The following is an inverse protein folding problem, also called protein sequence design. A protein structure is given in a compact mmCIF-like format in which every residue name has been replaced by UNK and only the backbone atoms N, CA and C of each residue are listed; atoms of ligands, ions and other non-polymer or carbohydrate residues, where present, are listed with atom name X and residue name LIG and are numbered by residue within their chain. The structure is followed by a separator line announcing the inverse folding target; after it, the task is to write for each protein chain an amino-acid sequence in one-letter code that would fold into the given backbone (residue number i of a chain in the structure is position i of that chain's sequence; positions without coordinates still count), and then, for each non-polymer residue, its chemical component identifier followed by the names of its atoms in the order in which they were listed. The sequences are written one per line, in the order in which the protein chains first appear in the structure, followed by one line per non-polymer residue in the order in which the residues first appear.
data_IF_112739011937
#
_entry.id   IF_112739011937
#
_cell.length_a   1.000
_cell.length_b   1.000
_cell.length_c   1.000
_cell.angle_alpha   90.00
_cell.angle_beta   90.00
_cell.angle_gamma   90.00
#
_symmetry.space_group_name_H-M   'P 1'
#
loop_
_entity.id
_entity.type
_entity.pdbx_description
1 polymer ?
#
# COMPACT_ATOMS: atom_id res chain seq x y z
N UNK A 1 19.69 -25.65 40.69
CA UNK A 1 19.78 -26.32 39.54
C UNK A 1 19.40 -26.12 38.32
N UNK A 2 20.51 -26.26 37.14
CA UNK A 2 19.30 -26.03 35.99
C UNK A 2 19.99 -27.39 35.17
N UNK A 3 19.41 -28.19 34.41
CA UNK A 3 19.80 -29.02 33.53
C UNK A 3 19.67 -28.61 31.91
N UNK A 4 20.11 -28.93 31.42
CA UNK A 4 20.49 -28.90 29.88
C UNK A 4 20.24 -29.40 28.53
N UNK A 5 19.99 -30.10 27.51
CA UNK A 5 20.45 -31.02 26.71
C UNK A 5 21.96 -30.38 26.55
N UNK A 6 22.76 -31.46 26.85
CA UNK A 6 24.25 -31.47 26.20
C UNK A 6 25.01 -30.73 24.93
N UNK A 7 24.44 -30.80 23.97
CA UNK A 7 24.09 -30.85 22.32
C UNK A 7 23.95 -29.67 22.56
N UNK A 8 23.17 -28.88 23.25
CA UNK A 8 23.08 -27.54 23.34
C UNK A 8 23.18 -26.42 24.64
N UNK A 9 24.60 -27.02 25.60
CA UNK A 9 25.44 -26.12 26.21
C UNK A 9 26.16 -25.71 25.36
N UNK A 10 26.26 -24.78 25.36
CA UNK A 10 27.89 -23.67 25.38
C UNK A 10 27.76 -22.35 26.58
N UNK A 11 28.79 -21.57 26.88
CA UNK A 11 29.10 -20.89 27.42
C UNK A 11 28.33 -18.84 26.80
N UNK A 12 27.41 -19.33 25.67
CA UNK A 12 26.32 -18.09 25.87
C UNK A 12 25.43 -18.67 26.27
N UNK A 13 24.74 -19.78 26.36
CA UNK A 13 23.38 -19.98 27.01
C UNK A 13 23.75 -19.92 27.94
N UNK A 14 24.74 -20.49 29.26
CA UNK A 14 24.90 -20.58 30.29
C UNK A 14 25.00 -18.83 31.01
N UNK A 15 25.30 -18.50 30.00
CA UNK A 15 25.32 -16.63 30.44
C UNK A 15 24.30 -16.39 30.42
N UNK A 16 23.64 -16.10 29.67
CA UNK A 16 21.93 -15.90 29.19
C UNK A 16 20.98 -16.76 30.80
N UNK A 17 21.67 -17.92 31.10
CA UNK A 17 20.62 -18.60 32.09
C UNK A 17 20.97 -18.03 33.13
N UNK A 18 22.33 -17.67 33.88
CA UNK A 18 22.99 -16.79 34.71
C UNK A 18 22.43 -15.13 34.77
N UNK A 19 22.41 -14.81 33.73
CA UNK A 19 22.01 -13.26 34.10
C UNK A 19 20.01 -13.77 34.45
N UNK A 20 19.74 -14.49 33.80
CA UNK A 20 17.76 -14.24 33.72
C UNK A 20 17.62 -14.80 35.52
N UNK A 21 18.47 -15.67 35.62
CA UNK A 21 18.58 -16.04 37.31
C UNK A 21 18.84 -15.12 38.19
N UNK A 22 19.81 -14.15 37.74
CA UNK A 22 20.16 -12.87 38.63
C UNK A 22 19.09 -11.81 38.62
N UNK A 23 18.59 -11.41 37.76
CA UNK A 23 17.41 -11.02 37.24
C UNK A 23 16.23 -11.31 38.37
N UNK A 24 15.88 -13.08 37.90
CA UNK A 24 14.26 -13.38 38.56
C UNK A 24 14.60 -13.05 40.13
N UNK A 25 16.12 -12.98 40.70
CA UNK A 25 16.39 -13.26 42.12
C UNK A 25 16.86 -12.42 42.89
N UNK A 26 16.63 -11.12 41.90
CA UNK A 26 17.35 -9.81 42.68
C UNK A 26 18.56 -10.29 43.23
N UNK A 27 19.50 -10.68 42.61
CA UNK A 27 20.59 -11.16 43.32
C UNK A 27 21.89 -10.53 42.09
N UNK A 28 22.90 -11.06 42.60
CA UNK A 28 24.66 -10.79 41.75
C UNK A 28 24.54 -13.04 41.44
N UNK A 29 25.39 -13.13 40.36
CA UNK A 29 25.82 -14.04 40.09
C UNK A 29 27.36 -14.50 40.73
N UNK A 30 27.37 -15.35 42.01
CA UNK A 30 28.50 -15.45 42.29
C UNK A 30 29.60 -15.86 41.88
N UNK A 31 28.99 -17.56 41.36
CA UNK A 31 29.41 -18.67 40.69
C UNK A 31 28.83 -19.33 40.22
N UNK A 32 29.48 -20.50 39.11
CA UNK A 32 28.72 -21.42 38.48
C UNK A 32 29.84 -22.69 38.56
N UNK A 33 29.00 -23.66 38.46
CA UNK A 33 29.66 -25.11 38.12
C UNK A 33 29.12 -26.02 37.11
N UNK A 34 29.82 -25.96 36.08
CA UNK A 34 29.07 -26.71 34.80
C UNK A 34 29.59 -27.81 35.14
N UNK A 35 28.99 -29.69 35.56
CA UNK A 35 29.18 -30.75 35.30
C UNK A 35 28.35 -31.08 34.07
N UNK A 36 28.98 -32.47 33.62
CA UNK A 36 28.77 -33.33 32.24
C UNK A 36 28.79 -34.81 32.73
N UNK A 37 27.76 -35.02 33.25
CA UNK A 37 27.19 -36.28 34.10
C UNK A 37 27.25 -37.41 32.51
N UNK A 38 27.15 -38.82 33.10
CA UNK A 38 26.96 -39.58 31.63
C UNK A 38 25.72 -39.53 31.58
N UNK A 39 25.30 -39.18 29.94
CA UNK A 39 23.65 -39.19 29.36
C UNK A 39 24.03 -37.74 28.55
N UNK A 40 22.53 -37.65 28.53
CA UNK A 40 22.45 -36.57 27.32
C UNK A 40 22.10 -35.23 27.96
N UNK A 41 22.57 -34.74 29.38
CA UNK A 41 22.09 -33.65 29.68
C UNK A 41 23.35 -32.88 30.32
N UNK A 42 23.78 -31.66 30.41
CA UNK A 42 24.54 -30.69 30.89
C UNK A 42 23.28 -30.35 32.05
N UNK A 43 24.62 -30.56 33.54
CA UNK A 43 24.23 -29.92 34.67
C UNK A 43 25.23 -28.78 34.75
N UNK A 44 24.22 -27.56 35.42
CA UNK A 44 24.97 -26.36 35.64
C UNK A 44 24.01 -26.35 37.07
N UNK A 45 25.00 -25.71 38.28
CA UNK A 45 25.07 -25.46 39.38
C UNK A 45 25.55 -23.66 39.73
N UNK A 46 24.53 -22.90 39.00
CA UNK A 46 24.37 -21.65 39.36
C UNK A 46 24.20 -21.41 41.30
N UNK A 47 25.18 -20.08 41.58
CA UNK A 47 25.07 -19.93 43.09
C UNK A 47 24.65 -18.25 42.67
N UNK A 48 23.33 -17.70 43.29
CA UNK A 48 22.91 -16.54 43.21
C UNK A 48 23.08 -16.07 44.87
N UNK A 49 24.27 -14.76 45.10
CA UNK A 49 24.32 -13.94 46.19
C UNK A 49 23.58 -13.02 46.03
N UNK A 50 22.41 -13.12 46.93
CA UNK A 50 22.12 -11.69 47.39
C UNK A 50 21.94 -10.94 48.57
N UNK A 51 21.89 -9.90 48.09
CA UNK A 51 22.48 -8.60 49.68
C UNK A 51 20.95 -8.16 50.51
N UNK A 52 20.04 -8.78 50.38
CA UNK A 52 19.07 -8.17 51.38
C UNK A 52 17.89 -8.95 51.26
N UNK A 53 16.85 -8.24 51.87
CA UNK A 53 15.36 -8.74 51.66
C UNK A 53 14.95 -10.07 51.82
N UNK A 54 13.51 -10.16 51.43
CA UNK A 54 13.06 -11.95 51.12
C UNK A 54 13.16 -12.23 50.41
N UNK A 55 13.22 -13.51 50.12
CA UNK A 55 13.52 -14.60 48.76
C UNK A 55 12.43 -14.60 47.74
N UNK A 56 12.59 -13.86 46.58
CA UNK A 56 11.48 -14.24 45.81
C UNK A 56 11.05 -15.65 45.56
N UNK A 57 9.82 -15.70 45.76
CA UNK A 57 8.90 -16.62 45.49
C UNK A 57 8.72 -16.93 43.70
N UNK A 58 9.39 -17.78 42.87
CA UNK A 58 9.29 -17.85 41.54
C UNK A 58 8.12 -19.07 41.19
N UNK A 59 7.42 -19.25 40.52
CA UNK A 59 6.77 -20.36 40.32
C UNK A 59 8.11 -21.34 39.89
N UNK A 60 8.46 -22.64 39.63
CA UNK A 60 9.40 -23.56 39.18
C UNK A 60 9.10 -23.33 37.62
N UNK A 61 7.53 -23.64 37.28
CA UNK A 61 7.21 -23.68 35.61
C UNK A 61 7.58 -22.49 35.34
N UNK A 62 7.73 -21.51 35.87
CA UNK A 62 8.03 -19.92 35.36
C UNK A 62 9.51 -19.99 34.97
N UNK A 63 10.89 -20.31 35.81
CA UNK A 63 11.88 -20.79 35.98
C UNK A 63 12.17 -21.46 34.47
N UNK A 64 11.40 -22.93 34.59
CA UNK A 64 11.80 -23.34 33.24
C UNK A 64 11.35 -23.57 32.04
N UNK A 65 10.19 -22.52 31.83
CA UNK A 65 9.97 -21.86 30.74
C UNK A 65 10.67 -21.40 30.10
N UNK A 66 11.44 -20.13 30.61
CA UNK A 66 12.42 -19.07 30.06
C UNK A 66 13.54 -19.75 30.32
N UNK A 67 14.12 -21.07 31.34
CA UNK A 67 15.51 -21.57 30.59
C UNK A 67 15.41 -22.21 29.25
N UNK A 68 14.19 -22.87 29.24
CA UNK A 68 13.76 -23.47 27.93
C UNK A 68 13.71 -22.86 26.64
N UNK A 69 13.15 -21.64 27.10
CA UNK A 69 13.37 -20.07 25.77
C UNK A 69 15.26 -19.92 25.67
N UNK A 70 15.66 -19.77 26.92
CA UNK A 70 17.13 -19.52 26.26
C UNK A 70 18.11 -20.85 25.58
N UNK A 71 17.63 -21.97 25.70
CA UNK A 71 17.94 -23.23 25.32
C UNK A 71 17.40 -23.40 23.91
N UNK A 72 16.81 -23.25 23.53
CA UNK A 72 15.61 -23.54 22.56
C UNK A 72 16.58 -23.22 21.13
N UNK A 73 16.74 -24.13 20.49
CA UNK A 73 16.86 -23.98 19.13
C UNK A 73 15.51 -23.36 17.96
N UNK A 74 16.62 -22.51 16.91
CA UNK A 74 15.24 -22.25 15.53
C UNK A 74 14.15 -23.45 15.39
N UNK A 75 15.08 -24.58 15.26
CA UNK A 75 14.09 -25.30 14.66
C UNK A 75 13.08 -26.12 15.60
N UNK A 76 13.72 -26.39 16.94
CA UNK A 76 12.32 -26.65 17.62
C UNK A 76 11.37 -25.20 17.93
N UNK A 77 11.78 -24.23 17.84
CA UNK A 77 10.60 -23.02 17.96
C UNK A 77 9.86 -23.05 16.80
N UNK A 78 10.41 -23.41 15.52
CA UNK A 78 9.67 -23.53 14.60
C UNK A 78 9.23 -24.43 14.27
N UNK A 79 9.39 -25.85 15.25
CA UNK A 79 8.55 -27.02 15.21
C UNK A 79 7.70 -27.05 16.17
N UNK A 80 7.74 -25.83 16.70
CA UNK A 80 6.65 -25.70 17.89
C UNK A 80 5.35 -25.41 17.49
N UNK A 81 6.08 -23.72 16.60
CA UNK A 81 5.15 -22.67 16.06
C UNK A 81 4.46 -23.62 15.32
N UNK A 82 4.71 -24.40 14.23
CA UNK A 82 4.18 -25.20 13.31
C UNK A 82 3.32 -25.71 13.60
N UNK A 83 3.38 -26.39 14.77
CA UNK A 83 2.42 -27.50 15.35
C UNK A 83 1.09 -26.91 15.98
N UNK A 84 1.66 -25.19 16.46
CA UNK A 84 0.39 -24.46 17.27
C UNK A 84 -0.39 -24.26 15.90
N UNK A 85 0.18 -23.68 14.92
CA UNK A 85 -0.29 -23.31 13.59
C UNK A 85 -1.31 -24.00 13.28
N UNK A 86 -0.74 -25.26 13.08
CA UNK A 86 -1.14 -26.08 11.89
C UNK A 86 -0.86 -26.58 11.08
N UNK A 87 0.46 -25.98 10.32
CA UNK A 87 0.95 -25.15 9.30
C UNK A 87 1.39 -26.84 8.36
N UNK A 88 1.64 -26.46 6.98
CA UNK A 88 2.04 -27.16 5.91
C UNK A 88 3.80 -27.12 6.39
N UNK A 89 4.01 -28.95 6.70
CA UNK A 89 5.40 -29.33 6.50
C UNK A 89 6.44 -28.29 5.11
N UNK A 90 5.75 -28.17 4.13
CA UNK A 90 6.47 -27.25 3.30
C UNK A 90 6.87 -25.57 3.52
N UNK A 91 6.02 -25.29 4.29
CA UNK A 91 6.30 -24.15 5.12
C UNK A 91 7.16 -23.83 5.93
N UNK A 92 6.83 -24.96 6.90
CA UNK A 92 8.30 -25.20 7.79
C UNK A 92 9.78 -25.44 6.72
N UNK A 93 9.92 -26.21 5.84
CA UNK A 93 10.91 -26.34 5.24
C UNK A 93 11.03 -25.16 4.33
N UNK A 94 10.51 -23.99 4.32
CA UNK A 94 11.20 -22.59 3.55
C UNK A 94 11.13 -21.98 5.13
N UNK A 95 10.54 -21.75 6.06
CA UNK A 95 10.73 -21.12 6.63
C UNK A 95 12.58 -21.45 8.01
N UNK A 96 12.65 -22.89 7.67
CA UNK A 96 13.86 -23.52 7.77
C UNK A 96 15.33 -23.12 7.09
N UNK A 97 15.00 -22.07 5.91
CA UNK A 97 15.93 -21.60 5.24
C UNK A 97 16.52 -20.24 5.17
N UNK A 98 15.88 -19.38 5.90
CA UNK A 98 16.11 -18.18 6.96
C UNK A 98 17.32 -18.44 7.01
N UNK A 99 17.85 -16.99 7.18
CA UNK A 99 19.00 -16.41 7.75
C UNK A 99 19.39 -16.49 9.16
N UNK A 100 20.61 -16.62 9.63
CA UNK A 100 20.86 -15.72 11.39
C UNK A 100 20.33 -14.84 11.82
N UNK A 101 20.71 -13.92 10.57
CA UNK A 101 20.93 -12.31 10.76
C UNK A 101 18.77 -11.96 10.62
N UNK A 102 17.66 -13.05 9.68
CA UNK A 102 16.56 -13.04 10.19
C UNK A 102 15.86 -13.08 11.26
N UNK A 103 16.93 -14.58 11.99
CA UNK A 103 15.96 -15.62 13.13
C UNK A 103 17.02 -14.19 14.57
N UNK A 104 17.54 -13.29 14.41
CA UNK A 104 18.09 -12.71 15.31
C UNK A 104 17.23 -11.23 15.66
N UNK A 105 15.81 -10.95 14.70
CA UNK A 105 15.20 -9.64 14.27
C UNK A 105 13.89 -10.36 14.66
N UNK A 106 13.42 -11.78 14.39
CA UNK A 106 11.80 -12.49 13.96
C UNK A 106 11.96 -13.60 14.82
N UNK A 107 10.69 -13.93 15.43
CA UNK A 107 10.61 -15.13 15.95
C UNK A 107 9.98 -15.94 14.91
N UNK A 108 9.77 -17.37 15.41
CA UNK A 108 9.84 -18.33 14.21
C UNK A 108 8.11 -18.73 13.69
N UNK A 109 7.72 -18.26 14.73
CA UNK A 109 5.95 -17.87 14.57
C UNK A 109 6.37 -16.95 13.26
N UNK A 110 6.62 -15.52 13.21
CA UNK A 110 6.73 -14.94 11.99
C UNK A 110 7.46 -15.24 10.96
N UNK A 111 8.64 -15.89 10.77
CA UNK A 111 8.93 -16.79 9.97
C UNK A 111 7.97 -17.63 9.13
N UNK A 112 7.43 -18.76 10.22
CA UNK A 112 6.30 -19.22 8.92
C UNK A 112 5.05 -18.48 8.21
N UNK A 113 4.65 -17.20 9.20
CA UNK A 113 3.88 -16.49 8.18
C UNK A 113 4.27 -15.62 7.11
N UNK A 114 6.07 -15.66 7.15
CA UNK A 114 6.77 -14.93 6.10
C UNK A 114 6.40 -16.10 4.83
N UNK A 115 6.97 -17.27 5.03
CA UNK A 115 6.93 -18.46 4.26
C UNK A 115 5.81 -19.00 3.56
N UNK A 116 4.59 -18.31 4.40
CA UNK A 116 3.44 -18.53 3.87
C UNK A 116 3.24 -17.22 2.61
N UNK A 117 4.08 -16.24 2.55
CA UNK A 117 3.81 -15.22 1.71
C UNK A 117 5.08 -15.37 0.68
N UNK A 118 6.02 -16.76 0.74
CA UNK A 118 7.37 -16.92 -0.04
C UNK A 118 6.56 -18.17 -0.82
N UNK A 119 5.81 -18.65 -0.49
CA UNK A 119 5.30 -19.70 -1.01
C UNK A 119 4.41 -19.50 -2.09
N UNK A 120 3.53 -18.37 -2.19
CA UNK A 120 2.77 -17.50 -3.15
C UNK A 120 3.72 -17.21 -4.30
N UNK A 121 4.77 -16.36 -4.20
CA UNK A 121 5.42 -15.80 -5.03
C UNK A 121 6.22 -16.76 -5.96
N UNK A 122 7.03 -16.38 -7.30
CA UNK A 122 7.61 -16.82 -8.00
C UNK A 122 7.80 -16.32 -9.35
N UNK A 123 8.38 -16.83 -10.33
CA UNK A 123 8.88 -16.18 -12.02
C UNK A 123 7.36 -15.18 -12.18
N UNK A 124 6.17 -15.80 -12.38
CA UNK A 124 4.87 -15.12 -12.56
C UNK A 124 4.62 -14.15 -11.92
N UNK A 125 4.83 -14.15 -10.71
CA UNK A 125 4.24 -13.35 -9.50
C UNK A 125 5.28 -12.84 -8.69
N UNK A 126 6.35 -12.31 -9.30
CA UNK A 126 7.46 -12.03 -8.53
C UNK A 126 7.34 -10.97 -6.79
N UNK A 127 6.47 -10.82 -6.96
CA UNK A 127 6.19 -9.76 -5.26
C UNK A 127 4.91 -10.30 -4.54
N UNK A 128 5.30 -9.93 -3.35
CA UNK A 128 4.15 -9.96 -2.19
C UNK A 128 4.48 -8.97 -1.34
N UNK A 129 3.38 -8.65 -0.81
CA UNK A 129 4.19 -7.11 0.69
C UNK A 129 3.09 -7.39 1.60
N UNK A 130 3.33 -7.00 2.48
CA UNK A 130 2.77 -7.08 3.91
C UNK A 130 3.00 -6.09 5.19
N UNK A 131 1.96 -5.53 5.45
CA UNK A 131 2.27 -4.65 6.24
C UNK A 131 1.55 -4.90 7.99
N UNK A 132 2.42 -4.49 8.56
CA UNK A 132 2.39 -5.12 10.40
C UNK A 132 2.80 -3.66 10.73
N UNK A 133 2.74 -4.24 11.85
CA UNK A 133 2.84 -3.23 13.79
C UNK A 133 3.75 -4.36 14.61
N UNK A 134 4.72 -3.49 15.05
CA UNK A 134 5.17 -4.10 16.05
C UNK A 134 4.90 -3.68 17.40
N UNK A 135 4.49 -4.77 18.65
CA UNK A 135 4.11 -3.62 19.58
C UNK A 135 4.49 -2.87 20.45
N UNK A 136 5.43 -2.01 20.33
CA UNK A 136 6.27 -1.41 20.58
C UNK A 136 5.76 0.36 19.78
N UNK A 137 5.20 -0.14 18.38
CA UNK A 137 5.09 0.97 17.41
C UNK A 137 3.88 2.26 17.85
N UNK A 138 4.16 3.15 17.79
CA UNK A 138 3.34 4.37 17.60
C UNK A 138 2.15 4.13 16.92
N UNK A 139 1.16 4.73 17.26
CA UNK A 139 -0.22 4.52 15.98
C UNK A 139 0.01 5.24 14.47
N UNK A 140 0.85 6.16 14.36
CA UNK A 140 1.31 6.45 12.81
C UNK A 140 2.63 6.04 12.41
N UNK A 141 3.42 4.99 13.20
CA UNK A 141 4.22 4.36 12.36
C UNK A 141 3.51 2.48 12.50
N UNK A 142 4.03 2.26 11.09
CA UNK A 142 3.87 0.68 10.94
C UNK A 142 5.34 0.05 10.17
N UNK A 143 5.22 -1.64 9.97
CA UNK A 143 6.46 -2.29 9.34
C UNK A 143 5.96 -2.57 8.12
N UNK A 144 6.29 -2.36 7.13
CA UNK A 144 6.58 -3.25 5.68
C UNK A 144 7.25 -4.32 5.38
N UNK A 145 7.22 -5.76 4.95
CA UNK A 145 7.59 -6.24 4.34
C UNK A 145 7.38 -6.50 3.33
N UNK A 146 8.53 -6.29 1.88
CA UNK A 146 8.35 -6.67 0.57
C UNK A 146 9.20 -7.85 -0.03
N UNK A 147 8.38 -9.02 -0.21
CA UNK A 147 8.98 -10.26 -0.52
C UNK A 147 9.19 -10.32 -2.32
N UNK A 148 10.37 -10.41 -2.57
CA UNK A 148 10.68 -10.34 -4.03
C UNK A 148 11.29 -11.47 -4.55
N UNK A 149 11.02 -12.24 -5.08
CA UNK A 149 11.78 -13.48 -5.61
C UNK A 149 12.85 -13.00 -7.18
N UNK A 150 14.00 -13.81 -6.79
CA UNK A 150 14.89 -13.75 -8.05
C UNK A 150 16.41 -12.70 -7.86
N UNK A 151 15.67 -11.43 -7.58
CA UNK A 151 16.74 -10.26 -7.58
C UNK A 151 15.70 -9.47 -5.77
N UNK A 152 16.88 -8.64 -5.34
CA UNK A 152 16.67 -7.44 -4.53
C UNK A 152 16.45 -6.36 -5.01
N UNK A 153 15.57 -5.63 -3.99
CA UNK A 153 14.53 -4.56 -4.79
C UNK A 153 15.28 -3.30 -4.53
N UNK A 154 16.18 -2.28 -5.75
CA UNK A 154 16.42 -1.30 -5.28
C UNK A 154 15.67 -0.22 -4.57
N UNK A 155 16.37 0.69 -3.44
CA UNK A 155 15.45 1.62 -2.32
C UNK A 155 15.24 2.54 -3.36
N UNK A 156 15.77 3.28 -4.79
CA UNK A 156 15.68 3.77 -5.65
C UNK A 156 13.78 3.52 -6.42
N UNK A 157 14.00 2.58 -6.09
CA UNK A 157 12.05 1.69 -6.85
C UNK A 157 11.60 1.60 -5.95
N UNK A 158 11.23 1.25 -4.75
CA UNK A 158 10.76 1.17 -3.65
C UNK A 158 9.98 2.37 -2.79
N UNK A 159 10.99 3.22 -2.61
CA UNK A 159 10.60 4.50 -1.86
C UNK A 159 9.90 5.40 -2.15
N UNK A 160 10.22 5.94 -3.67
CA UNK A 160 9.43 6.81 -4.03
C UNK A 160 7.76 6.32 -3.74
N UNK A 161 7.52 4.70 -4.10
CA UNK A 161 5.97 4.66 -4.33
C UNK A 161 5.45 4.82 -2.88
N UNK A 162 6.19 4.38 -1.54
CA UNK A 162 5.55 4.44 -0.33
C UNK A 162 5.35 6.21 -0.37
N UNK A 163 6.53 7.17 -0.28
CA UNK A 163 6.69 8.11 0.00
C UNK A 163 4.88 9.01 -0.83
N UNK A 164 4.80 8.54 -2.05
CA UNK A 164 3.84 9.24 -2.77
C UNK A 164 2.59 8.59 -1.94
N UNK A 165 2.30 7.42 -1.71
CA UNK A 165 1.16 6.83 -0.59
C UNK A 165 1.42 7.30 0.44
N UNK A 166 2.33 8.17 0.56
CA UNK A 166 2.16 9.16 2.11
C UNK A 166 2.91 8.51 3.24
N UNK A 167 3.97 7.54 3.20
CA UNK A 167 4.67 7.14 3.97
C UNK A 167 6.39 8.06 3.78
N UNK A 168 6.80 8.03 5.29
CA UNK A 168 8.25 7.84 5.17
C UNK A 168 9.17 6.97 5.63
N UNK A 169 9.84 6.63 4.90
CA UNK A 169 10.82 5.24 5.53
C UNK A 169 11.86 5.80 6.44
N UNK A 170 11.80 5.10 7.51
CA UNK A 170 12.59 5.47 8.84
C UNK A 170 14.02 4.42 8.39
N UNK A 171 13.89 3.53 8.60
CA UNK A 171 14.81 2.28 8.39
C UNK A 171 14.34 0.92 7.51
N UNK A 172 15.76 0.60 6.54
CA UNK A 172 15.52 -0.91 6.14
C UNK A 172 16.40 -1.94 6.92
N UNK A 173 15.79 -3.23 6.22
CA UNK A 173 17.26 -4.45 6.45
C UNK A 173 16.62 -5.54 5.35
N UNK A 174 17.64 -5.73 4.95
CA UNK A 174 17.31 -6.60 3.66
C UNK A 174 17.75 -8.24 4.37
N UNK A 175 16.83 -9.31 3.73
CA UNK A 175 17.72 -10.66 4.28
C UNK A 175 17.10 -11.25 2.68
N UNK A 176 18.12 -12.52 2.61
CA UNK A 176 18.59 -13.13 1.66
C UNK A 176 18.06 -14.89 2.40
N UNK A 177 16.83 -15.10 1.43
CA UNK A 177 16.19 -16.23 1.84
C UNK A 177 16.65 -17.54 0.78
N UNK A 178 17.11 -19.23 0.93
CA UNK A 178 17.01 -19.82 0.33
C UNK A 178 18.62 -20.13 -0.42
N UNK A 179 19.01 -21.34 -0.79
CA UNK A 179 20.51 -21.23 -1.13
C UNK A 179 20.66 -21.62 -2.42
N UNK A 180 19.57 -21.62 -3.44
CA UNK A 180 20.10 -21.77 -5.25
C UNK A 180 19.49 -20.46 -5.56
N UNK A 181 20.20 -19.83 -6.31
CA UNK A 181 19.91 -18.52 -7.15
C UNK A 181 18.53 -19.05 -8.05
N UNK A 182 18.29 -20.06 -8.38
CA UNK A 182 16.62 -20.61 -8.89
C UNK A 182 15.62 -19.87 -7.59
N UNK A 183 16.24 -19.99 -6.84
CA UNK A 183 14.65 -19.71 -5.69
C UNK A 183 14.81 -19.42 -4.91
N UNK A 184 16.00 -18.26 -4.93
CA UNK A 184 16.33 -16.57 -4.11
C UNK A 184 15.04 -16.29 -3.82
N UNK A 185 14.75 -15.49 -2.14
CA UNK A 185 14.13 -14.71 -2.51
C UNK A 185 14.90 -13.26 -1.36
N UNK A 186 14.25 -12.25 -1.49
CA UNK A 186 14.40 -10.94 -0.82
C UNK A 186 13.16 -10.36 -0.20
N UNK A 187 13.62 -10.46 1.40
CA UNK A 187 12.68 -9.85 2.17
C UNK A 187 13.27 -8.55 2.77
N UNK A 188 13.01 -7.29 2.24
CA UNK A 188 12.92 -6.17 2.77
C UNK A 188 11.90 -5.70 3.86
N UNK A 189 12.47 -5.25 5.18
CA UNK A 189 11.83 -5.10 5.92
C UNK A 189 12.04 -3.80 6.18
N UNK A 190 10.70 -2.51 6.40
CA UNK A 190 11.11 -1.50 6.20
C UNK A 190 9.78 -0.62 7.88
N UNK A 191 10.70 -0.09 8.13
CA UNK A 191 9.99 1.03 9.28
C UNK A 191 9.36 2.38 8.60
N UNK A 192 7.99 2.07 8.84
CA UNK A 192 7.48 3.07 8.25
C UNK A 192 6.95 4.13 9.10
N UNK A 193 6.74 5.64 8.87
CA UNK A 193 5.95 6.42 9.58
C UNK A 193 4.98 7.16 8.55
N UNK A 194 3.35 7.70 9.20
CA UNK A 194 2.66 8.36 8.28
C UNK A 194 3.30 9.60 8.47
N UNK A 195 3.55 10.11 6.79
CA UNK A 195 3.85 11.77 6.77
C UNK A 195 3.10 13.24 7.04
N UNK A 196 1.68 12.40 7.35
CA UNK A 196 0.76 13.35 7.27
C UNK A 196 0.41 13.26 9.32
N UNK A 197 1.10 12.29 10.08
CA UNK A 197 0.84 12.67 11.38
C UNK A 197 -0.32 11.53 11.87
N UNK A 198 -1.20 11.32 10.90
CA UNK A 198 -2.20 10.42 11.37
C UNK A 198 -1.67 9.38 11.55
N UNK A 199 -2.86 8.11 12.59
CA UNK A 199 -2.68 7.01 13.05
C UNK A 199 -2.90 6.17 11.09
N UNK A 200 -1.89 4.88 11.27
CA UNK A 200 -2.31 4.27 9.85
C UNK A 200 -2.79 2.84 10.27
N UNK A 201 -3.66 3.03 9.62
CA UNK A 201 -5.14 2.10 9.68
C UNK A 201 -4.37 0.67 9.27
N UNK A 202 -4.61 -0.37 9.96
CA UNK A 202 -4.21 -1.63 9.31
C UNK A 202 -5.35 -2.47 9.98
N UNK A 203 -6.61 -1.83 10.32
CA UNK A 203 -8.00 -2.98 10.31
C UNK A 203 -8.39 -3.90 9.35
N UNK A 204 -7.82 -3.59 8.19
CA UNK A 204 -8.42 -4.53 6.93
C UNK A 204 -6.88 -5.44 6.76
N UNK A 205 -6.31 -5.41 7.76
CA UNK A 205 -4.99 -6.30 7.33
C UNK A 205 -3.87 -5.52 6.46
N UNK A 206 -3.88 -3.91 6.20
CA UNK A 206 -2.88 -3.50 5.15
C UNK A 206 -3.14 -3.94 3.86
N UNK A 207 -4.65 -4.47 3.51
CA UNK A 207 -5.32 -4.67 2.09
C UNK A 207 -5.37 -3.59 1.37
N UNK A 208 -5.64 -2.10 1.97
CA UNK A 208 -5.37 -0.82 0.94
C UNK A 208 -4.65 -0.16 0.75
N UNK A 209 -2.87 -0.48 1.52
CA UNK A 209 -1.71 0.12 1.51
C UNK A 209 -1.26 -1.11 0.37
N UNK A 210 -1.56 -2.16 0.50
CA UNK A 210 -1.28 -3.30 -0.81
C UNK A 210 -1.75 -3.59 -1.93
N UNK A 211 -2.74 -2.79 -2.20
CA UNK A 211 -3.57 -2.32 -3.32
C UNK A 211 -2.82 -1.15 -3.83
N UNK A 212 -2.54 -0.04 -3.12
CA UNK A 212 -1.67 0.94 -3.86
C UNK A 212 -0.59 1.03 -3.77
N UNK A 213 0.11 0.14 -3.06
CA UNK A 213 1.61 -0.13 -3.35
C UNK A 213 1.64 -0.75 -4.54
N UNK A 214 0.69 -2.17 -4.86
CA UNK A 214 1.28 -2.97 -6.06
C UNK A 214 0.76 -2.89 -7.42
N UNK A 215 -0.22 -1.54 -7.09
CA UNK A 215 -0.96 -0.93 -8.12
C UNK A 215 0.19 -0.49 -9.40
N UNK A 216 0.94 0.91 -8.57
CA UNK A 216 1.83 1.70 -8.65
C UNK A 216 2.66 0.37 -9.34
N UNK A 217 3.21 -0.65 -8.60
CA UNK A 217 4.77 -1.42 -9.02
C UNK A 217 4.12 -2.44 -9.83
N UNK A 218 2.91 -2.78 -10.65
CA UNK A 218 2.66 -3.22 -11.71
C UNK A 218 2.54 -2.47 -13.13
N UNK A 219 2.77 -1.20 -12.49
CA UNK A 219 2.18 -0.33 -14.04
C UNK A 219 0.95 -0.22 -14.24
N UNK A 220 0.04 -0.52 -13.10
CA UNK A 220 -1.01 -0.21 -13.60
C UNK A 220 -1.85 1.28 -12.92
N UNK A 221 -1.00 2.08 -12.81
CA UNK A 221 -1.71 3.53 -12.08
C UNK A 221 0.05 4.17 -12.04
N UNK A 222 0.05 5.59 -12.35
CA UNK A 222 0.94 6.46 -11.99
C UNK A 222 1.46 6.60 -10.18
N UNK A 223 2.94 6.58 -10.25
CA UNK A 223 3.58 6.76 -9.16
C UNK A 223 3.43 8.58 -9.21
N UNK A 224 2.57 9.00 -8.35
CA UNK A 224 2.29 10.18 -8.33
C UNK A 224 1.32 11.01 -6.66
N UNK A 225 1.39 11.89 -6.52
CA UNK A 225 1.05 12.66 -5.38
C UNK A 225 -0.34 12.00 -5.12
N UNK A 226 -1.55 11.56 -6.28
CA UNK A 226 -2.86 11.20 -5.56
C UNK A 226 -2.64 9.90 -4.63
N UNK A 227 -1.73 9.41 -4.95
CA UNK A 227 -1.38 7.87 -3.92
C UNK A 227 -1.89 7.70 -2.79
N UNK A 228 -1.50 9.40 -2.27
CA UNK A 228 -1.56 9.72 -0.81
C UNK A 228 -3.26 10.27 -0.30
N UNK A 229 -3.78 9.21 -1.22
CA UNK A 229 -5.35 10.00 -0.68
C UNK A 229 -5.27 8.57 -0.16
N UNK A 230 -4.88 7.66 -0.45
CA UNK A 230 -4.80 5.81 0.08
C UNK A 230 -4.65 6.36 1.87
N UNK A 231 -3.39 7.00 2.08
CA UNK A 231 -3.48 7.33 3.32
C UNK A 231 -4.31 8.26 3.89
N UNK A 232 -4.52 9.65 2.91
CA UNK A 232 -5.20 10.79 3.98
C UNK A 232 -6.98 10.37 3.76
N UNK A 233 -7.55 10.23 2.63
CA UNK A 233 -8.71 9.66 2.30
C UNK A 233 -9.26 7.69 2.60
N UNK A 234 -8.37 7.38 3.03
CA UNK A 234 -8.56 5.94 2.82
C UNK A 234 -8.98 5.10 0.97
N UNK A 235 -8.79 5.97 -0.14
CA UNK A 235 -9.35 5.42 -1.14
C UNK A 235 -8.10 4.49 -1.57
N UNK A 236 -9.12 3.37 -2.55
CA UNK A 236 -8.76 2.12 -2.69
C UNK A 236 -8.02 2.81 -4.62
N UNK A 237 -6.65 2.21 -4.99
CA UNK A 237 -5.81 2.56 -6.28
C UNK A 237 -6.97 2.75 -7.29
N UNK A 238 -8.04 2.47 -7.67
CA UNK A 238 -9.20 1.94 -8.58
C UNK A 238 -9.99 3.30 -8.26
N UNK A 239 -10.09 4.13 -7.10
CA UNK A 239 -10.91 5.15 -7.05
C UNK A 239 -10.18 6.63 -7.16
N UNK A 240 -8.84 6.09 -6.26
CA UNK A 240 -8.16 7.34 -6.52
C UNK A 240 -7.66 7.81 -7.87
N UNK A 241 -7.78 6.54 -9.13
CA UNK A 241 -7.74 6.12 -10.32
C UNK A 241 -8.69 7.38 -11.30
N UNK A 242 -10.05 7.13 -10.42
CA UNK A 242 -10.87 8.44 -10.67
C UNK A 242 -10.92 10.13 -10.82
N UNK A 243 -9.85 10.34 -9.04
CA UNK A 243 -9.41 11.47 -8.85
C UNK A 243 -8.72 11.74 -9.84
N UNK A 244 -7.51 11.24 -10.44
CA UNK A 244 -6.45 11.20 -10.72
C UNK A 244 -6.74 11.64 -12.34
N UNK A 245 -7.72 10.58 -13.08
CA UNK A 245 -8.71 11.50 -14.31
C UNK A 245 -9.10 12.51 -14.56
N UNK A 246 -10.09 13.36 -13.58
CA UNK A 246 -10.27 14.09 -13.62
C UNK A 246 -9.26 15.30 -13.61
N UNK A 247 -8.55 15.08 -12.69
CA UNK A 247 -7.13 15.93 -12.28
C UNK A 247 -6.78 16.16 -14.03
N UNK A 248 -5.96 14.75 -14.25
CA UNK A 248 -5.86 15.42 -16.36
C UNK A 248 -6.35 15.86 -16.95
N UNK A 249 -7.58 15.62 -17.35
CA UNK A 249 -8.92 16.72 -17.98
C UNK A 249 -8.89 17.97 -17.63
N UNK A 250 -8.42 18.43 -16.41
CA UNK A 250 -8.29 19.73 -15.82
C UNK A 250 -7.35 20.31 -16.25
N UNK A 251 -6.28 19.70 -16.59
CA UNK A 251 -4.76 19.90 -17.56
C UNK A 251 -5.11 20.17 -19.05
N UNK A 252 -5.56 19.06 -19.17
CA UNK A 252 -6.23 19.53 -20.83
C UNK A 252 -7.62 19.97 -21.10
N UNK A 253 -8.10 21.10 -20.07
CA UNK A 253 -9.16 22.29 -19.65
C UNK A 253 -8.30 23.17 -19.65
N UNK A 254 -7.05 23.26 -19.50
CA UNK A 254 -6.02 24.78 -19.20
C UNK A 254 -6.22 25.00 -17.76
N UNK A 255 -6.35 24.28 -16.72
CA UNK A 255 -6.25 24.72 -15.06
C UNK A 255 -5.15 24.89 -15.55
N UNK A 256 -4.86 26.31 -14.51
CA UNK A 256 -3.23 26.71 -14.19
C UNK A 256 -2.72 25.68 -13.18
N UNK A 257 -3.40 25.02 -12.24
CA UNK A 257 -2.54 24.20 -11.38
C UNK A 257 -1.99 23.17 -11.70
N UNK A 258 -0.94 22.66 -11.14
CA UNK A 258 -0.09 21.70 -11.49
C UNK A 258 -0.33 20.13 -11.34
N UNK A 259 -0.69 19.22 -11.54
CA UNK A 259 -0.98 17.90 -11.46
C UNK A 259 -0.75 17.73 -9.90
N UNK A 260 1.04 18.00 -8.91
CA UNK A 260 1.43 17.84 -7.59
C UNK A 260 0.46 18.48 -7.15
N UNK A 261 0.19 19.80 -7.26
CA UNK A 261 -0.75 20.91 -6.59
C UNK A 261 -2.32 20.25 -6.33
N UNK A 262 -2.17 19.77 -7.21
CA UNK A 262 -4.32 19.71 -7.45
C UNK A 262 -4.53 18.41 -6.77
N UNK A 263 -3.31 16.86 -7.15
CA UNK A 263 -3.16 16.04 -5.68
C UNK A 263 -3.01 16.31 -4.03
N UNK A 264 -2.12 17.74 -3.68
CA UNK A 264 -1.68 18.31 -2.93
C UNK A 264 -2.97 18.63 -2.23
N UNK A 265 -3.84 19.24 -2.75
CA UNK A 265 -5.04 20.20 -2.76
C UNK A 265 -5.99 19.00 -2.12
N UNK A 266 -6.59 17.54 -3.46
CA UNK A 266 -7.18 16.72 -2.49
C UNK A 266 -6.83 16.28 -1.28
N UNK A 267 -5.48 15.85 -1.17
CA UNK A 267 -4.93 15.26 -0.20
C UNK A 267 -4.73 16.24 1.47
N UNK A 268 -5.13 17.61 1.30
CA UNK A 268 -5.08 18.28 2.60
C UNK A 268 -7.10 18.77 2.85
N UNK A 269 -7.78 18.26 2.06
CA UNK A 269 -9.09 18.01 2.27
C UNK A 269 -9.84 17.00 2.00
N UNK A 270 -9.04 15.66 2.70
CA UNK A 270 -9.64 14.19 2.71
C UNK A 270 -11.39 13.99 2.49
N UNK A 271 -11.86 14.39 3.28
CA UNK A 271 -13.41 13.95 3.59
C UNK A 271 -14.39 14.35 2.06
N UNK A 272 -13.59 16.19 1.88
CA UNK A 272 -13.69 16.09 0.22
C UNK A 272 -13.53 15.72 -0.85
N UNK A 273 -12.29 15.04 -0.84
CA UNK A 273 -12.02 13.71 -2.10
C UNK A 273 -12.72 12.76 -1.67
N UNK A 274 -12.60 12.20 -0.69
CA UNK A 274 -13.89 10.68 -0.42
C UNK A 274 -15.58 10.84 -0.99
N UNK A 275 -15.97 12.65 -0.37
CA UNK A 275 -17.37 12.97 -0.63
C UNK A 275 -17.13 13.32 -2.75
N UNK A 276 -16.11 13.74 -3.40
CA UNK A 276 -15.88 13.89 -4.94
C UNK A 276 -16.47 12.33 -5.56
N UNK A 277 -15.72 11.14 -4.90
CA UNK A 277 -15.66 9.64 -4.80
C UNK A 277 -17.27 8.94 -4.88
N UNK A 278 -17.46 9.56 -3.81
CA UNK A 278 -18.91 9.16 -3.44
C UNK A 278 -19.91 9.79 -4.53
N UNK A 279 -20.02 10.50 -4.63
CA UNK A 279 -20.64 11.81 -5.77
C UNK A 279 -20.31 10.96 -7.45
N UNK A 280 -19.31 10.80 -7.74
CA UNK A 280 -19.29 9.98 -8.84
C UNK A 280 -19.87 8.69 -9.09
N UNK A 281 -19.49 8.03 -7.53
CA UNK A 281 -20.07 6.48 -7.87
C UNK A 281 -21.89 6.37 -7.44
N UNK A 282 -22.18 7.48 -6.82
CA UNK A 282 -23.48 7.70 -6.69
C UNK A 282 -24.53 8.15 -8.03
N UNK A 283 -24.17 9.08 -8.87
CA UNK A 283 -24.13 9.48 -10.25
C UNK A 283 -24.44 8.25 -11.58
N UNK A 284 -23.16 7.52 -11.43
CA UNK A 284 -22.75 6.49 -12.44
C UNK A 284 -22.48 5.35 -12.16
N UNK A 285 -22.84 5.04 -11.11
CA UNK A 285 -22.65 3.69 -11.08
C UNK A 285 -24.17 2.80 -10.87
N UNK A 286 -24.01 1.26 -10.60
CA UNK A 286 -25.05 0.54 -10.69
C UNK A 286 -26.40 1.49 -10.31
N UNK A 287 -26.29 2.15 -9.04
CA UNK A 287 -27.92 2.59 -8.07
C UNK A 287 -27.64 4.08 -8.60
N UNK A 288 -26.96 4.26 -9.49
CA UNK A 288 -27.73 5.66 -10.06
C UNK A 288 -28.76 6.28 -10.25
N UNK A 289 -29.97 5.41 -10.33
CA UNK A 289 -31.43 5.77 -10.35
C UNK A 289 -32.00 5.73 -9.15
N UNK A 290 -33.19 6.49 -8.90
CA UNK A 290 -33.83 6.25 -7.71
C UNK A 290 -32.95 6.81 -6.19
N UNK A 291 -32.24 5.78 -5.73
CA UNK A 291 -31.66 6.17 -4.36
C UNK A 291 -30.35 7.42 -4.77
N UNK A 292 -29.41 6.67 -5.61
CA UNK A 292 -28.36 7.61 -5.98
C UNK A 292 -28.90 8.60 -6.49
N UNK A 293 -30.13 9.28 -7.27
CA UNK A 293 -30.14 10.44 -7.45
C UNK A 293 -29.96 11.54 -6.04
N UNK A 294 -31.03 10.88 -4.82
CA UNK A 294 -31.16 11.26 -3.70
C UNK A 294 -29.87 11.67 -2.79
N UNK A 295 -29.42 10.27 -3.07
CA UNK A 295 -27.89 10.43 -2.31
C UNK A 295 -26.81 11.69 -3.03
N UNK A 296 -26.87 11.58 -4.36
CA UNK A 296 -26.49 12.58 -5.46
C UNK A 296 -26.15 13.74 -4.69
N UNK A 297 -27.02 13.84 -4.52
CA UNK A 297 -27.91 15.51 -3.79
C UNK A 297 -27.30 15.66 -3.13
N UNK A 298 -27.77 15.15 -1.74
CA UNK A 298 -26.99 15.15 -0.83
C UNK A 298 -25.50 15.06 -0.03
N UNK A 299 -24.92 14.54 -1.06
CA UNK A 299 -23.33 14.35 -1.36
C UNK A 299 -22.52 15.95 -2.19
N UNK A 300 -23.70 16.16 -3.09
CA UNK A 300 -23.57 17.29 -3.34
C UNK A 300 -23.66 18.42 -2.78
N UNK A 301 -24.48 18.62 -1.88
CA UNK A 301 -24.80 20.09 -0.72
C UNK A 301 -24.02 19.87 0.14
N UNK A 302 -23.55 18.51 0.88
CA UNK A 302 -22.10 18.33 1.66
C UNK A 302 -20.57 18.37 1.28
N UNK A 303 -20.38 18.62 0.24
CA UNK A 303 -19.10 19.16 -0.85
C UNK A 303 -19.34 20.45 -0.61
N UNK A 304 -20.51 21.27 -0.99
CA UNK A 304 -20.67 22.47 -1.20
C UNK A 304 -20.59 23.27 -0.18
N UNK A 305 -20.71 22.54 1.13
CA UNK A 305 -20.93 23.05 2.92
C UNK A 305 -19.38 22.99 3.43
N UNK A 306 -18.97 21.65 3.00
CA UNK A 306 -17.64 21.79 3.33
C UNK A 306 -16.26 22.67 2.27
N UNK A 307 -17.06 23.40 1.14
CA UNK A 307 -16.15 23.97 0.24
C UNK A 307 -16.24 25.55 1.38
N UNK A 308 -17.22 25.83 1.63
CA UNK A 308 -16.90 27.12 2.77
C UNK A 308 -15.97 27.36 3.64
N UNK A 309 -15.49 25.91 4.38
CA UNK A 309 -14.65 26.09 5.05
C UNK A 309 -13.07 26.27 4.48
N UNK A 310 -12.84 26.16 2.94
CA UNK A 310 -11.45 26.26 1.90
C UNK A 310 -11.16 27.55 2.39
N UNK A 311 -10.09 27.59 3.07
CA UNK A 311 -9.58 29.17 3.00
C UNK A 311 -8.35 29.54 1.86
N UNK A 312 -8.04 28.98 1.07
CA UNK A 312 -7.09 28.90 -0.26
C UNK A 312 -7.97 28.70 -1.35
N UNK A 313 -7.76 30.00 -1.97
CA UNK A 313 -8.70 30.04 -3.13
C UNK A 313 -8.13 29.11 -4.23
N UNK A 314 -6.94 28.81 -4.36
CA UNK A 314 -6.53 27.78 -5.93
C UNK A 314 -6.94 26.18 -5.02
N UNK A 315 -6.94 25.92 -4.26
CA UNK A 315 -7.78 24.92 -3.26
C UNK A 315 -9.53 24.67 -3.52
N UNK A 316 -9.63 25.93 -3.22
CA UNK A 316 -11.62 25.76 -3.16
C UNK A 316 -11.61 26.04 -5.16
N UNK A 317 -10.60 26.63 -5.66
CA UNK A 317 -10.93 26.24 -7.08
C UNK A 317 -10.48 25.10 -7.86
N UNK A 318 -9.86 24.28 -7.32
CA UNK A 318 -9.79 22.86 -7.78
C UNK A 318 -10.85 22.38 -7.55
N UNK A 319 -11.97 21.82 -6.09
CA UNK A 319 -12.33 21.34 -5.98
C UNK A 319 -14.08 21.80 -6.18
N UNK A 320 -13.79 23.12 -6.56
CA UNK A 320 -14.85 23.36 -7.57
C UNK A 320 -14.91 22.91 -8.52
N UNK A 321 -14.06 23.17 -9.62
CA UNK A 321 -13.82 22.24 -10.86
C UNK A 321 -13.93 20.70 -11.03
N UNK A 322 -13.52 19.95 -9.87
CA UNK A 322 -13.86 19.11 -9.64
C UNK A 322 -14.86 18.42 -9.78
N UNK A 323 -15.67 18.94 -8.98
CA UNK A 323 -17.33 18.90 -8.61
C UNK A 323 -18.40 18.96 -9.81
N UNK A 324 -17.39 20.43 -11.07
CA UNK A 324 -18.47 20.63 -11.80
C UNK A 324 -18.08 19.30 -13.26
N UNK A 325 -17.15 18.92 -13.02
CA UNK A 325 -16.44 18.02 -13.79
C UNK A 325 -17.32 16.53 -13.84
N UNK A 326 -17.58 15.96 -12.13
CA UNK A 326 -18.07 14.79 -11.83
C UNK A 326 -19.87 15.27 -12.37
N UNK A 327 -20.30 16.27 -12.07
CA UNK A 327 -21.79 16.78 -12.15
C UNK A 327 -22.04 16.86 -14.02
N UNK A 328 -20.74 17.38 -14.78
CA UNK A 328 -20.97 17.06 -16.56
C UNK A 328 -20.43 15.86 -16.86
N UNK A 329 -20.43 14.91 -16.10
CA UNK A 329 -20.30 13.61 -16.72
C UNK A 329 -21.65 12.54 -17.08
N UNK A 330 -21.61 12.05 -18.04
CA UNK A 330 -22.84 11.41 -18.88
C UNK A 330 -22.30 9.90 -18.27
N UNK A 331 -21.69 9.25 -18.60
CA UNK A 331 -21.61 8.04 -18.71
C UNK A 331 -19.73 7.91 -18.48
N UNK A 332 -19.42 6.32 -17.93
CA UNK A 332 -18.29 5.95 -17.91
C UNK A 332 -18.36 4.63 -17.98
N UNK A 333 -16.96 3.61 -18.15
CA UNK A 333 -16.92 2.40 -18.72
C UNK A 333 -16.54 1.59 -17.51
N UNK A 334 -16.59 2.18 -15.86
CA UNK A 334 -15.43 2.29 -14.39
C UNK A 334 -16.48 0.37 -14.15
N UNK A 335 -18.15 0.74 -14.40
CA UNK A 335 -18.74 -0.45 -13.57
C UNK A 335 -18.97 -0.87 -14.92
N UNK A 336 -18.55 -1.27 -15.52
CA UNK A 336 -18.62 -2.91 -16.59
C UNK A 336 -17.70 -3.56 -16.32
N UNK A 337 -18.61 -4.74 -15.72
CA UNK A 337 -17.66 -6.06 -14.79
C UNK A 337 -16.65 -6.59 -16.00
N UNK A 338 -16.52 -6.57 -17.41
CA UNK A 338 -15.27 -7.08 -17.88
C UNK A 338 -14.73 -6.06 -18.37
N UNK A 339 -14.41 -4.71 -17.63
CA UNK A 339 -13.49 -4.07 -17.75
C UNK A 339 -12.53 -3.98 -16.56
N UNK A 340 -12.15 -5.04 -15.63
CA UNK A 340 -11.37 -5.51 -14.96
C UNK A 340 -9.93 -6.49 -15.39
N UNK A 341 -10.08 -6.75 -17.13
CA UNK A 341 -8.96 -7.08 -17.17
C UNK A 341 -7.69 -5.94 -17.30
N UNK A 342 -6.17 -6.47 -17.33
CA UNK A 342 -5.30 -5.50 -17.35
C UNK A 342 -5.34 -4.78 -18.14
N UNK A 343 -4.97 -3.82 -17.89
CA UNK A 343 -4.40 -2.64 -18.79
C UNK A 343 -5.61 -1.67 -19.46
N UNK A 344 -6.97 -2.01 -19.12
CA UNK A 344 -7.81 -1.18 -19.86
C UNK A 344 -8.14 0.30 -19.34
N UNK A 345 -8.07 1.57 -19.71
CA UNK A 345 -7.77 2.96 -19.67
C UNK A 345 -9.61 2.96 -18.86
N UNK A 346 -9.70 3.88 -18.15
CA UNK A 346 -10.97 4.51 -17.58
C UNK A 346 -11.63 5.70 -19.19
N UNK A 347 -12.77 5.44 -19.18
CA UNK A 347 -13.05 6.40 -20.23
C UNK A 347 -14.34 7.37 -20.06
N UNK A 348 -14.67 8.50 -19.83
CA UNK A 348 -15.66 8.86 -19.24
C UNK A 348 -16.15 9.89 -20.39
N UNK A 349 -17.22 9.66 -20.44
CA UNK A 349 -18.14 10.83 -21.66
C UNK A 349 -18.53 12.31 -20.65
N UNK A 350 -18.18 13.14 -20.70
CA UNK A 350 -18.58 14.35 -20.74
C UNK A 350 -19.20 15.60 -21.33
N UNK A 351 -20.41 16.49 -20.61
CA UNK A 351 -21.31 17.43 -21.24
C UNK A 351 -19.99 18.67 -21.34
N UNK A 352 -19.69 18.53 -22.45
CA UNK A 352 -18.53 19.89 -22.64
C UNK A 352 -18.69 21.47 -22.38
N UNK A 353 -20.70 21.05 -22.54
CA UNK A 353 -21.20 22.48 -22.50
C UNK A 353 -21.28 23.09 -21.13
N UNK A 354 -21.88 22.07 -20.48
CA UNK A 354 -21.37 22.21 -18.99
C UNK A 354 -19.84 22.59 -17.83
N UNK A 355 -18.89 21.88 -18.73
CA UNK A 355 -17.81 21.81 -18.15
C UNK A 355 -17.48 23.77 -18.15
N UNK A 356 -17.42 23.73 -17.11
CA UNK A 356 -16.41 25.53 -16.47
C UNK A 356 -15.51 25.49 -16.80
N UNK A 357 -15.20 26.60 -17.42
CA UNK A 357 -13.82 26.85 -17.42
C UNK A 357 -13.26 26.21 -18.57
N UNK A 358 -13.85 25.37 -18.94
CA UNK A 358 -13.55 24.75 -20.48
C UNK A 358 -13.24 25.85 -22.03
N UNK A 359 -12.33 26.13 -22.55
CA UNK A 359 -11.50 26.87 -23.86
C UNK A 359 -12.92 26.64 -24.94
N UNK A 360 -12.74 27.84 -25.84
CA UNK A 360 -13.76 27.71 -26.65
C UNK A 360 -12.44 27.17 -28.01
N UNK A 361 -13.40 26.46 -29.19
CA UNK A 361 -14.69 26.17 -28.79
C UNK A 361 -14.93 24.75 -28.46
N UNK A 362 -15.94 24.90 -27.39
CA UNK A 362 -16.40 23.80 -26.95
C UNK A 362 -17.25 22.66 -27.90
N UNK A 363 -16.52 21.32 -27.77
CA UNK A 363 -17.68 20.24 -28.46
C UNK A 363 -18.88 20.31 -27.74
N UNK A 364 -19.74 19.35 -28.67
CA UNK A 364 -21.02 18.78 -28.06
C UNK A 364 -21.12 18.12 -26.50
N UNK A 365 -19.69 16.94 -27.16
CA UNK A 365 -19.27 16.08 -25.86
C UNK A 365 -17.71 15.92 -26.35
N UNK A 366 -16.73 15.15 -24.95
CA UNK A 366 -15.92 14.87 -25.20
C UNK A 366 -16.32 13.28 -24.58
N UNK A 367 -15.17 12.60 -25.13
CA UNK A 367 -14.75 11.16 -24.77
C UNK A 367 -13.42 11.32 -24.28
N UNK A 368 -12.87 11.61 -22.36
CA UNK A 368 -11.80 11.23 -22.43
C UNK A 368 -11.42 9.89 -21.73
N UNK A 369 -10.16 9.20 -22.40
CA UNK A 369 -9.40 8.36 -21.69
C UNK A 369 -8.43 8.23 -21.34
N UNK A 370 -7.80 7.80 -20.12
CA UNK A 370 -7.32 8.04 -19.07
C UNK A 370 -6.57 6.36 -18.97
N UNK A 371 -5.16 6.04 -18.67
CA UNK A 371 -4.75 5.16 -18.01
C UNK A 371 -3.38 4.95 -18.25
N UNK A 372 -2.58 4.21 -17.42
CA UNK A 372 -1.11 4.10 -17.11
C UNK A 372 -0.42 4.10 -18.67
N UNK A 373 -1.45 3.06 -19.43
CA UNK A 373 -0.02 3.05 -20.66
C UNK A 373 -0.64 4.23 -21.91
N UNK A 374 -2.24 4.80 -21.69
CA UNK A 374 -2.72 5.63 -22.78
C UNK A 374 -3.64 6.62 -22.46
N UNK A 375 -3.60 7.90 -22.58
CA UNK A 375 -4.08 8.98 -22.42
C UNK A 375 -4.81 9.72 -23.70
N UNK A 376 -6.15 9.96 -23.82
CA UNK A 376 -6.74 10.68 -25.16
C UNK A 376 -7.80 11.39 -24.98
N UNK A 377 -8.51 11.51 -26.24
CA UNK A 377 -9.47 12.59 -26.01
C UNK A 377 -10.44 12.68 -27.17
N UNK A 378 -11.33 12.39 -27.59
CA UNK A 378 -12.11 12.15 -28.71
C UNK A 378 -13.21 13.06 -28.64
N UNK A 379 -13.42 14.61 -29.61
CA UNK A 379 -13.62 15.62 -29.55
C UNK A 379 -15.29 15.18 -30.46
N UNK A 380 -16.45 15.49 -30.40
CA UNK A 380 -17.57 15.52 -31.09
C UNK A 380 -18.37 17.07 -31.18
N UNK A 381 -18.94 17.43 -32.38
CA UNK A 381 -19.48 18.83 -32.17
C UNK A 381 -21.25 18.47 -32.59
N UNK A 382 -21.21 16.99 -33.07
CA UNK A 382 -22.78 16.44 -33.20
C UNK A 382 -23.19 15.32 -32.59
N UNK A 383 -24.63 14.48 -32.58
CA UNK A 383 -24.74 13.60 -32.73
C UNK A 383 -24.70 11.77 -33.40
N UNK A 384 -23.59 12.84 -34.46
CA UNK A 384 -22.95 11.78 -35.52
C UNK A 384 -21.39 12.97 -35.42
N UNK A 385 -20.05 12.08 -35.45
CA UNK A 385 -18.98 12.21 -35.68
C UNK A 385 -18.19 11.60 -36.44
N UNK A 386 -17.43 12.25 -37.49
CA UNK A 386 -16.65 11.36 -38.16
C UNK A 386 -15.21 12.20 -37.97
N UNK A 387 -14.08 11.46 -37.88
CA UNK A 387 -12.76 11.75 -38.10
C UNK A 387 -11.82 10.48 -37.83
N UNK A 388 -10.37 10.36 -38.23
CA UNK A 388 -9.18 9.52 -37.77
C UNK A 388 -8.77 10.06 -36.88
N UNK A 389 -7.79 9.02 -35.80
CA UNK A 389 -7.09 8.48 -34.67
C UNK A 389 -6.15 9.12 -34.93
N UNK A 390 -5.68 10.30 -33.99
CA UNK A 390 -3.90 10.69 -33.71
C UNK A 390 -3.41 10.31 -32.93
N UNK A 391 -1.94 10.06 -33.14
CA UNK A 391 -1.20 9.58 -31.81
C UNK A 391 -0.69 10.97 -31.75
N UNK A 392 -0.53 11.49 -30.80
CA UNK A 392 -0.13 12.67 -30.24
C UNK A 392 1.14 12.66 -28.87
N UNK A 393 2.71 13.33 -29.41
CA UNK A 393 3.51 13.13 -28.24
C UNK A 393 3.09 14.50 -27.49
N UNK A 394 2.62 15.17 -27.00
CA UNK A 394 1.88 16.34 -26.66
C UNK A 394 1.39 16.14 -25.58
N UNK A 395 1.90 15.16 -24.53
CA UNK A 395 1.37 14.80 -23.23
C UNK A 395 0.60 16.28 -22.51
N UNK A 396 0.61 17.72 -22.68
CA UNK A 396 0.32 18.76 -21.68
C UNK A 396 -0.99 19.36 -22.42
N UNK A 397 -0.89 19.07 -24.01
CA UNK A 397 -2.37 20.03 -24.66
C UNK A 397 -2.93 19.16 -25.48
N UNK A 398 -2.50 17.95 -25.82
CA UNK A 398 -2.85 17.26 -26.82
C UNK A 398 -4.67 17.41 -27.73
N UNK A 399 -5.65 17.92 -26.72
CA UNK A 399 -6.79 18.92 -26.49
C UNK A 399 -6.73 19.86 -27.82
N UNK A 400 -5.76 20.77 -27.58
CA UNK A 400 -5.91 21.56 -28.47
C UNK A 400 -5.67 20.89 -29.89
N UNK A 401 -4.37 20.33 -29.98
CA UNK A 401 -4.02 19.63 -31.11
C UNK A 401 -5.48 19.15 -31.77
N UNK A 402 -6.49 18.08 -31.04
CA UNK A 402 -7.32 17.64 -31.82
C UNK A 402 -8.25 18.92 -31.75
N UNK A 403 -8.86 19.57 -31.16
CA UNK A 403 -9.49 20.76 -31.70
C UNK A 403 -9.09 21.44 -32.60
N UNK A 404 -7.73 21.33 -33.45
CA UNK A 404 -7.30 21.69 -34.62
C UNK A 404 -7.36 21.22 -35.57
N UNK A 405 -7.41 20.01 -35.52
CA UNK A 405 -7.79 19.26 -36.52
C UNK A 405 -8.63 18.74 -36.69
N UNK A 406 -10.09 19.02 -35.82
CA UNK A 406 -11.38 18.86 -35.10
C UNK A 406 -12.38 19.68 -36.71
N UNK A 407 -11.28 21.05 -36.42
CA UNK A 407 -11.53 22.41 -37.33
C UNK A 407 -11.53 22.35 -39.18
N UNK A 408 -10.17 21.62 -39.35
CA UNK A 408 -10.06 20.97 -40.38
C UNK A 408 -10.97 19.76 -41.09
N UNK A 409 -11.20 19.00 -39.93
CA UNK A 409 -12.28 17.95 -40.75
C UNK A 409 -13.73 18.63 -40.97
N UNK A 410 -14.04 19.40 -40.07
CA UNK A 410 -15.49 20.28 -39.91
C UNK A 410 -15.74 21.09 -41.44
N UNK A 411 -14.82 22.02 -42.31
CA UNK A 411 -14.60 22.09 -43.27
C UNK A 411 -14.46 20.80 -44.60
N UNK A 412 -13.94 20.35 -43.95
CA UNK A 412 -14.45 19.00 -45.15
C UNK A 412 -15.06 18.44 -45.61
N UNK A 413 -15.99 17.98 -44.13
CA UNK A 413 -17.58 17.45 -43.77
C UNK A 413 -18.66 18.82 -44.59
N UNK A 414 -18.01 20.21 -44.23
CA UNK A 414 -19.33 20.58 -44.95
C UNK A 414 -19.52 20.77 -46.23
N UNK A 415 -18.64 20.13 -46.76
CA UNK A 415 -18.44 20.17 -48.49
C UNK A 415 -19.76 19.43 -48.89
N UNK A 416 -19.67 17.77 -47.75
CA UNK A 416 -20.25 16.20 -48.19
C UNK A 416 -21.37 15.81 -47.31
N UNK A 417 -21.51 16.38 -45.59
CA UNK A 417 -22.95 16.35 -45.35
C UNK A 417 -23.68 17.48 -44.12
N UNK A 418 -24.36 18.02 -44.47
CA UNK A 418 -25.27 19.09 -43.95
C UNK A 418 -24.72 19.57 -42.05
N UNK A 419 -24.54 18.83 -41.27
CA UNK A 419 -24.63 18.33 -39.98
C UNK A 419 -23.89 17.73 -39.10
N UNK A 420 -23.03 16.67 -39.53
CA UNK A 420 -21.87 16.14 -38.91
C UNK A 420 -20.51 16.24 -38.81
N UNK A 421 -19.91 16.83 -37.80
CA UNK A 421 -18.78 16.83 -37.57
C UNK A 421 -18.46 16.43 -36.40
#
# INVERSE_FOLDING_TARGET
LVFVPRDRYDSVVREKIGAYLKTVFEGRLSAYYPAFPEGGLARVHFIIGRSGGKTPKIEQSTIEAAIRDIVRTWEDALSEAAEAAGSDPALKAIAARFPESYRDSFSAAVALADAGRIAKIGADNPIAIDYYRHADQKPHQAALKIYHFGSPVALSRRVPVLENIGFRVISERTFEVGGDPADRVFIHDMELENSYGARIDLTDGGALFEDAFLSVWRGDVDNDGYNGLAQTAGLWSGEITILRAYGRYLQQAGIPQSQDFIAAALNRYPEIARGLHDLFVARLGPAAEGDGVVAAKHLKAKIKDALEEVPNIDDDTIIRRYLNLIEASLRTNHFVADTKAKGQSLAIKLDSQAVEGLPAPRPWREIFVYGSEVEGVHLRFGPVARGGLRWSDRAQDYRTEVLGLVKAQQVKNAVIVPVGA
#
